data_IF_579564870718
#
_entry.id   IF_579564870718
#
_cell.length_a   1.000
_cell.length_b   1.000
_cell.length_c   1.000
_cell.angle_alpha   90.00
_cell.angle_beta   90.00
_cell.angle_gamma   90.00
#
_symmetry.space_group_name_H-M   'P 1'
#
loop_
_entity.id
_entity.type
_entity.pdbx_description
1 polymer ?
#
# COMPACT_ATOMS: atom_id res chain seq x y z
N UNK A 1 -17.65 9.91 5.86
CA UNK A 1 -18.44 8.85 5.08
C UNK A 1 -18.71 9.16 4.29
N UNK A 2 -18.34 9.11 2.89
CA UNK A 2 -19.37 8.92 1.68
C UNK A 2 -20.64 8.10 1.39
N UNK A 3 -21.57 9.05 0.67
CA UNK A 3 -23.09 8.18 0.40
C UNK A 3 -22.42 6.89 0.01
N UNK A 4 -23.68 6.20 -0.07
CA UNK A 4 -22.97 4.61 -0.22
C UNK A 4 -23.20 4.64 -1.70
N UNK A 5 -23.86 5.49 -2.27
CA UNK A 5 -24.39 5.33 -3.50
C UNK A 5 -23.46 6.47 -4.92
N UNK A 6 -22.24 7.07 -3.88
CA UNK A 6 -21.30 7.71 -4.71
C UNK A 6 -20.51 6.41 -5.91
N UNK A 7 -20.40 6.58 -6.93
CA UNK A 7 -19.70 5.54 -7.93
C UNK A 7 -18.09 5.60 -7.13
N UNK A 8 -17.23 4.53 -7.02
CA UNK A 8 -15.98 4.38 -7.33
C UNK A 8 -15.21 5.32 -8.13
N UNK A 9 -14.06 5.99 -7.69
CA UNK A 9 -13.69 6.68 -9.05
C UNK A 9 -12.93 5.47 -10.09
N UNK A 10 -12.27 5.57 -11.64
CA UNK A 10 -12.57 4.67 -12.52
C UNK A 10 -11.44 3.59 -11.72
N UNK A 11 -10.25 3.79 -11.61
CA UNK A 11 -9.24 3.05 -11.44
C UNK A 11 -9.49 2.09 -10.12
N UNK A 12 -10.18 2.58 -9.03
CA UNK A 12 -11.19 1.74 -7.63
C UNK A 12 -11.86 1.09 -8.42
N UNK A 13 -12.71 1.26 -9.53
CA UNK A 13 -13.79 0.77 -9.83
C UNK A 13 -12.80 -0.79 -10.43
N UNK A 14 -12.01 -0.54 -11.30
CA UNK A 14 -11.39 -1.18 -12.24
C UNK A 14 -10.65 -2.67 -10.86
N UNK A 15 -10.46 -1.79 -9.69
CA UNK A 15 -9.20 -2.64 -9.24
C UNK A 15 -10.43 -3.90 -7.93
N UNK A 16 -11.69 -3.02 -8.10
CA UNK A 16 -12.65 -3.74 -7.36
C UNK A 16 -13.28 -4.96 -8.15
N UNK A 17 -13.39 -4.56 -9.55
CA UNK A 17 -13.83 -5.82 -10.21
C UNK A 17 -13.10 -6.91 -10.41
N UNK A 18 -11.65 -6.22 -10.42
CA UNK A 18 -10.35 -7.70 -10.57
C UNK A 18 -11.24 -8.52 -9.24
N UNK A 19 -10.77 -7.92 -8.35
CA UNK A 19 -11.08 -8.69 -7.12
C UNK A 19 -12.58 -9.13 -6.67
N UNK A 20 -13.82 -8.92 -7.76
CA UNK A 20 -14.76 -9.61 -7.63
C UNK A 20 -14.52 -10.72 -8.56
N UNK A 21 -13.80 -11.33 -9.66
CA UNK A 21 -13.38 -12.24 -10.63
C UNK A 21 -13.69 -13.28 -10.37
N UNK A 22 -14.01 -14.04 -10.54
CA UNK A 22 -13.98 -15.61 -10.57
C UNK A 22 -12.56 -16.22 -10.94
N UNK A 23 -12.27 -17.11 -10.08
CA UNK A 23 -11.11 -17.77 -10.62
C UNK A 23 -11.21 -19.17 -10.58
N UNK A 24 -10.26 -19.69 -12.04
CA UNK A 24 -10.75 -21.30 -12.12
C UNK A 24 -9.12 -21.90 -11.61
N UNK A 25 -8.47 -20.78 -10.73
CA UNK A 25 -7.78 -21.65 -9.89
C UNK A 25 -8.07 -22.66 -8.88
N UNK A 26 -7.41 -23.55 -8.75
CA UNK A 26 -8.34 -24.30 -8.37
C UNK A 26 -7.58 -23.81 -6.31
N UNK A 27 -8.72 -24.77 -5.60
CA UNK A 27 -9.51 -24.31 -4.08
C UNK A 27 -7.71 -25.12 -3.43
N UNK A 28 -7.54 -24.91 -2.70
CA UNK A 28 -6.27 -25.40 -1.66
C UNK A 28 -6.99 -27.02 -1.46
N UNK A 29 -6.23 -27.93 -1.40
CA UNK A 29 -6.32 -29.20 -1.33
C UNK A 29 -7.02 -29.39 -0.06
N UNK A 30 -7.88 -30.67 0.29
CA UNK A 30 -8.70 -30.92 2.12
C UNK A 30 -7.17 -30.68 2.84
N UNK A 31 -6.07 -30.98 2.15
CA UNK A 31 -5.27 -31.41 3.56
C UNK A 31 -4.65 -30.03 3.81
N UNK A 32 -4.28 -29.29 2.77
CA UNK A 32 -4.01 -28.11 3.08
C UNK A 32 -5.20 -27.42 4.21
N UNK A 33 -6.31 -27.25 4.02
CA UNK A 33 -6.76 -27.06 5.34
C UNK A 33 -6.95 -27.65 6.49
N UNK A 34 -6.46 -29.14 6.69
CA UNK A 34 -6.22 -29.49 7.64
C UNK A 34 -5.34 -28.98 8.77
N UNK A 35 -4.29 -28.36 7.83
CA UNK A 35 -2.98 -27.68 8.94
C UNK A 35 -3.43 -26.10 9.05
N UNK A 36 -4.90 -25.25 8.30
CA UNK A 36 -5.81 -24.52 8.72
C UNK A 36 -6.43 -23.92 10.08
N UNK A 37 -6.95 -25.09 10.45
CA UNK A 37 -7.39 -24.83 11.41
C UNK A 37 -6.83 -24.05 12.38
N UNK A 38 -7.20 -23.20 13.15
CA UNK A 38 -7.14 -22.30 14.01
C UNK A 38 -6.77 -23.55 15.02
N UNK A 39 -5.81 -23.77 15.89
CA UNK A 39 -5.70 -24.04 17.43
C UNK A 39 -5.91 -22.87 17.96
N UNK A 40 -7.64 -23.22 18.76
CA UNK A 40 -8.35 -22.53 19.45
C UNK A 40 -7.59 -22.04 20.59
N UNK A 41 -6.73 -22.58 21.14
CA UNK A 41 -5.57 -22.80 22.25
C UNK A 41 -4.25 -21.43 22.48
N UNK A 42 -4.14 -20.92 21.11
CA UNK A 42 -3.08 -19.87 21.29
C UNK A 42 -3.77 -18.40 21.56
N UNK A 43 -2.93 -17.83 22.55
CA UNK A 43 -3.40 -16.32 23.08
C UNK A 43 -2.48 -15.83 22.53
N UNK A 44 -3.30 -14.88 21.14
CA UNK A 44 -2.75 -13.92 20.11
C UNK A 44 -2.21 -13.07 21.45
N UNK A 45 -0.76 -12.87 21.42
CA UNK A 45 -0.27 -11.72 22.10
C UNK A 45 -0.31 -10.12 21.40
N UNK A 46 -1.58 -8.99 21.17
CA UNK A 46 -0.98 -8.09 20.86
C UNK A 46 -0.27 -7.45 21.93
N UNK A 47 1.05 -7.36 21.19
CA UNK A 47 1.74 -5.88 21.11
C UNK A 47 2.89 -5.88 20.37
N UNK A 48 2.16 -5.66 18.93
CA UNK A 48 3.66 -5.40 17.86
C UNK A 48 3.56 -4.14 17.07
N UNK A 49 4.24 -3.29 17.49
CA UNK A 49 4.43 -2.17 16.32
C UNK A 49 3.80 -1.99 14.85
N UNK A 50 3.04 -1.14 14.47
CA UNK A 50 2.64 -1.62 13.23
C UNK A 50 4.25 -1.69 11.87
N UNK A 51 4.20 -2.81 11.90
CA UNK A 51 5.94 -3.06 11.21
C UNK A 51 6.57 -3.50 11.85
N UNK A 52 6.37 -4.64 12.36
CA UNK A 52 7.73 -5.58 12.66
C UNK A 52 8.57 -6.47 12.12
N UNK A 53 8.14 -6.22 10.58
CA UNK A 53 8.48 -7.10 9.53
C UNK A 53 9.38 -6.61 8.77
N UNK A 54 9.24 -5.19 8.74
CA UNK A 54 10.24 -4.30 7.77
C UNK A 54 9.30 -4.49 6.30
N UNK A 55 7.92 -4.44 6.20
CA UNK A 55 7.40 -4.08 5.41
C UNK A 55 7.56 -2.75 4.82
N UNK A 56 8.19 -2.47 3.37
CA UNK A 56 8.40 -1.13 3.03
C UNK A 56 6.55 -0.61 1.95
N UNK A 57 6.40 -1.19 1.48
CA UNK A 57 4.80 -1.32 0.99
C UNK A 57 3.48 -1.75 1.24
N UNK A 58 3.28 -2.12 2.38
CA UNK A 58 1.90 -2.50 2.30
C UNK A 58 1.27 -2.38 1.84
N UNK A 59 -0.27 -3.28 1.15
CA UNK A 59 -1.18 -3.10 0.42
C UNK A 59 -2.84 -3.53 1.21
N UNK A 60 -2.28 -4.36 2.27
CA UNK A 60 -3.12 -5.35 2.56
C UNK A 60 -3.14 -6.01 4.38
N UNK A 61 -4.52 -5.08 4.53
CA UNK A 61 -4.50 -5.40 6.58
C UNK A 61 -5.41 -6.51 6.90
N UNK A 62 -5.40 -6.98 7.77
CA UNK A 62 -6.16 -8.32 8.77
C UNK A 62 -6.42 -7.69 9.97
N UNK A 63 -7.48 -7.65 10.37
CA UNK A 63 -7.85 -7.52 11.73
C UNK A 63 -8.42 -7.96 12.27
N UNK A 64 -9.13 -8.93 13.14
CA UNK A 64 -9.41 -10.08 14.10
C UNK A 64 -9.86 -9.47 15.48
N UNK A 65 -11.32 -9.67 15.67
CA UNK A 65 -11.70 -9.18 17.19
C UNK A 65 -12.84 -10.41 16.98
N UNK A 66 -12.91 -10.76 18.46
CA UNK A 66 -14.60 -11.85 19.23
C UNK A 66 -15.13 -11.31 20.00
N UNK A 67 -16.36 -11.09 20.24
CA UNK A 67 -16.92 -10.61 21.23
C UNK A 67 -17.04 -11.43 22.02
N UNK A 68 -16.21 -11.34 23.21
CA UNK A 68 -16.55 -11.99 24.82
C UNK A 68 -15.93 -11.51 26.15
N UNK A 69 -16.18 -12.57 27.44
CA UNK A 69 -15.43 -11.46 28.37
C UNK A 69 -14.00 -11.74 28.33
N UNK A 70 -12.99 -12.47 27.30
CA UNK A 70 -11.86 -12.77 26.95
C UNK A 70 -11.37 -12.44 25.12
N UNK A 71 -12.54 -11.60 24.71
CA UNK A 71 -12.73 -11.41 23.64
C UNK A 71 -11.71 -9.66 23.15
N UNK A 72 -10.86 -9.93 22.30
CA UNK A 72 -10.16 -8.82 22.16
C UNK A 72 -10.99 -7.04 21.51
N UNK A 73 -12.22 -7.48 21.57
CA UNK A 73 -12.83 -6.36 21.15
C UNK A 73 -14.37 -6.70 20.21
N UNK A 74 -14.88 -5.78 19.78
CA UNK A 74 -15.89 -6.06 18.70
C UNK A 74 -15.42 -5.49 17.16
N UNK A 75 -16.46 -5.87 16.44
CA UNK A 75 -15.76 -5.75 14.85
C UNK A 75 -15.77 -4.64 14.53
N UNK A 76 -16.19 -3.76 15.25
CA UNK A 76 -16.27 -2.22 15.46
C UNK A 76 -14.98 -1.59 15.11
N UNK A 77 -14.08 -2.13 16.55
CA UNK A 77 -12.76 -2.24 16.75
C UNK A 77 -11.69 -2.60 15.79
N UNK A 78 -11.94 -4.01 15.01
CA UNK A 78 -11.68 -4.00 14.14
C UNK A 78 -11.30 -2.95 13.07
N UNK A 79 -12.88 -2.66 12.52
CA UNK A 79 -13.17 -1.30 11.29
C UNK A 79 -12.39 -0.45 11.43
N UNK A 80 -12.16 0.03 12.79
CA UNK A 80 -11.46 1.12 13.48
C UNK A 80 -9.92 0.98 13.00
N UNK A 81 -9.65 0.01 13.50
CA UNK A 81 -8.25 -0.36 13.04
C UNK A 81 -7.77 -0.60 11.66
N UNK A 82 -8.70 -1.67 11.12
CA UNK A 82 -8.34 -1.56 9.35
C UNK A 82 -8.54 -0.33 9.21
N UNK A 83 -9.23 0.90 9.05
CA UNK A 83 -9.15 2.19 9.23
C UNK A 83 -7.87 2.89 8.91
N UNK A 84 -7.48 2.61 10.20
CA UNK A 84 -6.27 3.64 10.69
C UNK A 84 -4.79 2.51 9.68
N UNK A 85 -4.90 1.56 10.26
CA UNK A 85 -3.88 0.78 9.22
C UNK A 85 -3.72 0.96 7.67
N UNK A 86 -4.77 0.92 6.91
CA UNK A 86 -5.20 1.04 5.50
C UNK A 86 -4.71 2.25 5.40
N UNK A 87 -4.88 3.53 6.01
CA UNK A 87 -4.24 4.95 5.75
C UNK A 87 -3.10 4.84 6.01
N UNK A 88 -2.30 4.27 6.97
CA UNK A 88 -0.76 4.18 6.54
C UNK A 88 -0.56 3.61 5.28
N UNK A 89 -0.70 2.04 5.09
CA UNK A 89 -0.27 1.83 4.19
C UNK A 89 -0.71 2.60 2.63
N UNK A 90 -1.81 3.31 2.56
CA UNK A 90 -2.09 4.65 1.42
C UNK A 90 -1.04 5.77 1.25
N UNK A 91 -0.55 5.89 2.72
CA UNK A 91 0.11 7.12 3.05
C UNK A 91 1.63 6.79 2.10
N UNK A 92 1.93 5.47 2.17
CA UNK A 92 3.08 4.87 2.39
C UNK A 92 3.51 4.98 0.92
N UNK A 93 2.39 4.46 0.20
CA UNK A 93 2.35 4.66 -1.19
C UNK A 93 2.05 5.69 -1.86
N UNK A 94 1.51 7.22 -1.18
CA UNK A 94 1.63 8.60 -1.64
C UNK A 94 2.51 9.17 -1.70
N UNK A 95 4.32 8.38 -0.52
CA UNK A 95 4.82 8.97 -0.08
C UNK A 95 5.38 8.31 -1.28
N UNK A 96 5.86 7.40 -1.89
CA UNK A 96 6.42 7.21 -3.03
C UNK A 96 5.90 8.06 -4.52
N UNK A 97 4.79 7.98 -4.71
CA UNK A 97 4.06 9.08 -5.46
C UNK A 97 4.68 10.63 -5.75
N UNK A 98 4.81 10.82 -4.85
CA UNK A 98 5.01 12.34 -4.21
C UNK A 98 6.53 12.39 -4.58
N UNK A 99 7.97 11.31 -4.63
CA UNK A 99 8.66 11.42 -4.96
C UNK A 99 8.77 11.42 -6.56
N UNK A 100 8.22 10.60 -7.13
CA UNK A 100 8.35 10.05 -8.19
C UNK A 100 7.87 11.39 -9.36
N UNK A 101 6.54 12.04 -8.85
CA UNK A 101 6.14 13.86 -8.98
C UNK A 101 7.41 14.71 -9.14
N UNK A 102 8.60 14.21 -8.21
CA UNK A 102 9.69 15.38 -7.84
C UNK A 102 10.71 14.67 -9.26
N UNK A 103 10.73 13.91 -9.84
CA UNK A 103 11.99 13.24 -10.35
C UNK A 103 11.89 13.98 -11.94
N UNK A 104 10.67 15.24 -12.28
CA UNK A 104 10.32 15.60 -13.50
C UNK A 104 10.65 14.69 -14.54
N UNK A 105 10.62 13.52 -14.90
CA UNK A 105 10.77 12.05 -15.83
C UNK A 105 9.62 12.07 -16.40
N UNK A 106 9.68 12.14 -17.96
CA UNK A 106 8.05 12.18 -18.44
C UNK A 106 7.95 10.97 -18.66
N UNK A 107 8.27 9.45 -17.99
CA UNK A 107 8.48 8.02 -18.17
C UNK A 107 7.81 7.97 -16.91
N UNK A 108 7.49 8.59 -15.58
CA UNK A 108 7.18 7.82 -14.08
C UNK A 108 5.76 8.14 -14.04
N UNK A 109 4.66 7.30 -14.22
CA UNK A 109 3.63 7.31 -13.49
C UNK A 109 3.44 7.35 -12.07
N UNK A 110 2.93 7.84 -11.20
CA UNK A 110 2.04 7.45 -9.81
C UNK A 110 1.96 5.64 -9.73
N UNK A 111 1.74 5.49 -9.23
CA UNK A 111 1.13 3.74 -8.48
C UNK A 111 0.09 4.05 -7.97
N UNK A 112 -0.57 3.01 -7.95
CA UNK A 112 -1.91 2.86 -7.20
C UNK A 112 -2.17 3.09 -5.96
N UNK A 113 -2.36 3.76 -5.63
CA UNK A 113 -2.08 3.98 -3.55
C UNK A 113 -3.25 3.07 -3.05
N UNK A 114 -4.26 2.61 -3.55
CA UNK A 114 -5.12 2.18 -3.06
C UNK A 114 -4.96 0.98 -1.84
N UNK A 115 -5.29 0.48 -1.10
CA UNK A 115 -4.94 -0.88 0.05
C UNK A 115 -6.72 -1.06 0.56
N UNK A 116 -6.13 -2.95 0.94
CA UNK A 116 -7.60 -3.57 0.79
C UNK A 116 -7.50 -3.60 2.36
N UNK A 117 -8.39 -4.05 3.32
CA UNK A 117 -8.77 -4.65 4.80
C UNK A 117 -9.44 -5.30 4.94
N UNK A 118 -9.35 -6.44 6.04
CA UNK A 118 -10.33 -7.20 6.01
C UNK A 118 -10.48 -6.78 7.86
N UNK A 119 -11.56 -6.66 8.42
CA UNK A 119 -12.57 -6.56 9.83
C UNK A 119 -12.72 -7.81 9.54
N UNK A 120 -12.84 -8.77 10.46
CA UNK A 120 -13.42 -9.86 10.64
C UNK A 120 -13.25 -10.74 12.46
N UNK A 121 -14.59 -10.95 12.67
CA UNK A 121 -14.67 -11.75 13.74
C UNK A 121 -14.73 -13.57 13.32
N UNK A 122 -15.28 -14.42 14.27
CA UNK A 122 -15.36 -16.15 14.38
C UNK A 122 -16.47 -16.20 13.10
N UNK A 123 -17.31 -15.35 12.97
CA UNK A 123 -18.46 -15.46 12.26
C UNK A 123 -18.87 -14.58 10.78
N UNK A 124 -18.41 -13.50 10.89
CA UNK A 124 -18.32 -12.05 9.77
C UNK A 124 -16.97 -12.08 9.19
N UNK A 125 -16.50 -11.78 8.00
CA UNK A 125 -15.53 -11.07 7.52
C UNK A 125 -16.06 -9.86 6.32
N UNK A 126 -15.60 -8.66 6.92
CA UNK A 126 -16.29 -7.27 6.45
C UNK A 126 -14.68 -6.77 5.27
N UNK A 127 -14.61 -7.04 3.85
CA UNK A 127 -13.72 -6.57 3.21
C UNK A 127 -14.09 -4.96 2.73
N UNK A 128 -12.94 -4.43 2.96
CA UNK A 128 -12.81 -2.65 2.90
C UNK A 128 -11.50 -2.63 1.73
N UNK A 129 -12.35 -1.21 0.78
CA UNK A 129 -10.95 -0.45 0.07
C UNK A 129 -10.81 0.83 0.47
N UNK A 130 -9.69 1.20 0.45
CA UNK A 130 -9.60 2.23 1.10
C UNK A 130 -8.32 3.18 0.38
N UNK A 131 -8.28 4.76 -0.45
CA UNK A 131 -8.02 5.14 -1.35
C UNK A 131 -7.82 5.98 -0.69
N UNK A 132 -6.93 7.37 -1.96
CA UNK A 132 -6.76 8.74 -1.17
C UNK A 132 -7.40 9.48 -2.50
N UNK A 133 -8.29 10.73 -2.43
CA UNK A 133 -9.14 10.88 -3.68
C UNK A 133 -8.39 11.84 -3.92
N UNK A 134 -7.71 13.24 -3.15
CA UNK A 134 -7.24 14.01 -3.18
C UNK A 134 -5.94 14.45 -1.97
N UNK A 135 -5.52 15.48 -2.19
CA UNK A 135 -4.58 15.46 -1.04
C UNK A 135 -5.09 15.76 0.50
N UNK A 136 -6.11 15.59 0.28
CA UNK A 136 -6.72 15.90 1.48
C UNK A 136 -7.71 14.89 2.22
N UNK A 137 -8.47 14.59 1.22
CA UNK A 137 -9.80 13.17 1.51
C UNK A 137 -8.80 11.76 1.23
N UNK A 138 -9.33 11.12 2.49
CA UNK A 138 -9.15 9.61 2.16
C UNK A 138 -10.32 9.23 2.65
N UNK A 139 -10.65 8.14 1.69
CA UNK A 139 -11.59 7.15 1.75
C UNK A 139 -11.56 5.71 2.04
N UNK A 140 -12.48 5.39 2.89
CA UNK A 140 -12.58 3.76 3.04
C UNK A 140 -14.37 3.37 2.82
N UNK A 141 -14.02 1.79 1.39
CA UNK A 141 -15.24 1.66 1.64
C UNK A 141 -15.79 0.36 1.38
N UNK A 142 -16.78 -0.25 1.90
CA UNK A 142 -16.80 -1.62 2.20
C UNK A 142 -17.03 -2.29 0.84
N UNK A 143 -16.33 -3.28 0.87
CA UNK A 143 -16.86 -3.61 -0.68
C UNK A 143 -17.64 -4.77 -1.05
N UNK A 144 -18.09 -6.25 0.43
CA UNK A 144 -18.77 -7.02 0.53
C UNK A 144 -18.96 -7.83 2.53
N UNK A 145 -19.60 -8.19 2.12
CA UNK A 145 -19.61 -8.97 4.00
C UNK A 145 -19.69 -10.58 3.97
N UNK A 146 -18.87 -10.81 4.43
CA UNK A 146 -19.29 -12.61 4.01
C UNK A 146 -19.48 -12.79 5.25
N UNK A 147 -20.75 -14.16 4.87
CA UNK A 147 -20.67 -15.28 6.49
C UNK A 147 -20.00 -16.33 6.55
N UNK A 148 -18.74 -16.45 7.48
CA UNK A 148 -18.12 -17.48 7.59
C UNK A 148 -18.21 -18.96 7.73
N UNK A 149 -19.40 -19.03 8.70
CA UNK A 149 -20.66 -19.70 8.39
C UNK A 149 -21.24 -20.84 7.72
N UNK A 150 -21.12 -20.11 6.36
CA UNK A 150 -21.83 -20.42 5.23
C UNK A 150 -20.28 -20.82 4.52
N UNK A 151 -20.50 -22.30 3.89
CA UNK A 151 -19.47 -22.82 2.89
C UNK A 151 -19.49 -21.70 1.62
N UNK A 152 -20.48 -21.77 1.15
CA UNK A 152 -20.45 -20.90 -0.26
C UNK A 152 -19.60 -19.76 0.06
N UNK A 153 -20.21 -19.11 1.00
CA UNK A 153 -19.70 -17.40 1.37
C UNK A 153 -18.05 -17.15 2.05
N UNK A 154 -17.79 -18.83 2.32
CA UNK A 154 -16.42 -18.34 2.34
C UNK A 154 -15.49 -19.05 1.57
N UNK A 155 -16.40 -19.95 0.60
CA UNK A 155 -15.07 -19.96 -0.67
C UNK A 155 -14.98 -18.79 -1.28
N UNK A 156 -16.12 -17.87 -1.51
CA UNK A 156 -16.38 -16.48 -2.29
C UNK A 156 -15.31 -16.00 -1.39
N UNK A 157 -15.27 -15.42 -0.07
CA UNK A 157 -14.62 -14.61 0.83
C UNK A 157 -13.04 -15.54 0.14
N UNK A 158 -12.73 -16.41 0.21
CA UNK A 158 -11.07 -16.65 0.01
C UNK A 158 -10.69 -16.62 -1.64
N UNK A 159 -11.53 -16.90 -2.60
CA UNK A 159 -11.26 -16.37 -4.15
C UNK A 159 -10.39 -14.44 -4.15
N UNK A 160 -11.89 -13.55 -3.15
CA UNK A 160 -11.72 -12.30 -3.07
C UNK A 160 -10.11 -11.84 -2.46
N UNK A 161 -10.06 -12.67 -1.25
CA UNK A 161 -8.41 -12.41 -0.75
C UNK A 161 -7.58 -12.96 -1.51
N UNK A 162 -7.31 -13.96 -2.41
CA UNK A 162 -6.19 -14.39 -3.58
C UNK A 162 -6.31 -13.32 -4.07
N UNK A 163 -7.46 -13.21 -5.00
CA UNK A 163 -7.24 -12.15 -6.49
C UNK A 163 -6.28 -10.62 -5.24
N UNK A 164 -6.76 -10.20 -4.48
CA UNK A 164 -5.78 -9.00 -3.65
C UNK A 164 -4.39 -9.54 -3.50
N UNK A 165 -4.33 -10.71 -3.38
CA UNK A 165 -3.06 -10.88 -2.68
C UNK A 165 -2.04 -11.17 -4.14
N UNK A 166 -3.09 -11.58 -5.60
CA UNK A 166 -2.12 -11.88 -6.29
C UNK A 166 -1.93 -10.64 -7.33
N UNK A 167 -3.29 -9.48 -7.37
CA UNK A 167 -3.01 -8.13 -7.47
C UNK A 167 -1.69 -7.61 -7.07
N UNK A 168 -1.51 -7.54 -6.01
CA UNK A 168 -0.20 -6.85 -5.00
C UNK A 168 1.02 -7.83 -5.00
N UNK A 169 1.29 -8.97 -5.57
CA UNK A 169 2.06 -9.70 -5.87
C UNK A 169 2.87 -9.63 -7.47
N UNK A 170 2.26 -9.11 -8.12
CA UNK A 170 2.49 -9.39 -9.61
C UNK A 170 1.99 -7.71 -10.08
N UNK A 171 0.99 -7.19 -10.19
CA UNK A 171 0.82 -5.75 -11.41
C UNK A 171 1.55 -4.78 -9.84
N UNK A 172 1.21 -4.61 -9.08
CA UNK A 172 1.48 -3.86 -7.96
C UNK A 172 2.94 -3.84 -7.62
N UNK A 173 3.79 -5.05 -7.44
CA UNK A 173 5.17 -4.95 -6.95
C UNK A 173 5.91 -4.89 -8.52
N UNK A 174 5.52 -4.93 -9.49
CA UNK A 174 5.96 -4.35 -10.56
C UNK A 174 5.81 -2.72 -10.82
N UNK A 175 4.97 -2.95 -10.54
CA UNK A 175 4.67 -1.10 -10.93
C UNK A 175 6.11 -0.07 -9.73
N UNK A 176 5.78 -0.92 -8.51
CA UNK A 176 6.71 -0.44 -7.16
C UNK A 176 7.83 -0.49 -7.65
N UNK A 177 8.38 -1.47 -8.41
CA UNK A 177 9.79 -1.91 -8.75
C UNK A 177 10.22 -1.05 -9.77
N UNK A 178 9.76 -0.68 -10.87
CA UNK A 178 9.45 0.42 -11.82
C UNK A 178 9.44 1.46 -11.10
N UNK A 179 9.04 1.75 -10.47
CA UNK A 179 9.35 3.46 -10.24
C UNK A 179 10.49 3.67 -9.39
N UNK A 180 10.85 3.12 -8.34
CA UNK A 180 12.08 2.63 -7.42
C UNK A 180 12.87 2.36 -8.55
N UNK A 181 13.29 2.05 -9.49
CA UNK A 181 13.80 2.02 -10.42
C UNK A 181 14.27 3.53 -11.16
N UNK A 182 13.23 3.82 -11.41
CA UNK A 182 12.85 5.22 -12.18
C UNK A 182 13.23 6.52 -11.32
N UNK A 183 13.16 6.14 -9.96
CA UNK A 183 13.54 7.24 -8.71
C UNK A 183 15.05 7.31 -8.64
N UNK A 184 15.94 5.94 -8.86
CA UNK A 184 17.23 5.78 -8.54
C UNK A 184 17.52 6.53 -10.02
N UNK A 185 17.44 6.03 -10.98
CA UNK A 185 17.68 6.48 -12.28
C UNK A 185 18.20 8.45 -12.58
N UNK A 186 16.69 8.86 -11.97
CA UNK A 186 16.44 10.35 -11.79
C UNK A 186 17.45 10.80 -10.49
N UNK A 187 17.72 9.98 -9.68
CA UNK A 187 18.68 10.66 -8.12
C UNK A 187 20.15 10.60 -9.22
N UNK A 188 20.63 9.72 -9.97
CA UNK A 188 21.97 9.68 -10.15
C UNK A 188 22.21 10.76 -11.27
N UNK A 189 21.18 11.14 -12.11
CA UNK A 189 21.03 12.35 -13.45
C UNK A 189 21.37 13.65 -12.60
N UNK A 190 20.49 13.86 -11.50
CA UNK A 190 20.82 15.50 -10.76
C UNK A 190 22.10 15.07 -10.11
N UNK A 191 22.29 14.23 -9.58
CA UNK A 191 23.91 13.95 -8.81
C UNK A 191 25.19 14.66 -9.58
N UNK A 192 24.52 13.64 -11.14
CA UNK A 192 25.46 13.85 -12.26
C UNK A 192 26.09 15.26 -12.72
N UNK A 193 24.37 15.97 -13.15
CA UNK A 193 24.56 17.45 -13.35
C UNK A 193 24.96 18.84 -12.21
N UNK A 194 25.08 18.36 -10.81
CA UNK A 194 25.39 19.30 -9.65
C UNK A 194 26.56 18.67 -10.00
N UNK A 195 27.02 17.54 -9.91
CA UNK A 195 29.11 17.80 -9.70
C UNK A 195 29.75 18.38 -10.62
N UNK A 196 28.92 18.55 -12.68
CA UNK A 196 29.32 19.07 -13.58
C UNK A 196 29.00 20.54 -13.92
N UNK A 197 28.24 20.81 -12.57
CA UNK A 197 28.05 22.18 -12.05
C UNK A 197 28.75 23.04 -11.29
N UNK A 198 29.21 22.37 -9.88
CA UNK A 198 30.70 22.70 -9.36
C UNK A 198 31.74 22.19 -9.85
N UNK A 199 32.18 21.57 -11.15
CA UNK A 199 33.38 21.78 -11.94
C UNK A 199 33.70 22.65 -12.40
N UNK A 200 32.72 23.08 -13.18
CA UNK A 200 32.94 24.40 -14.10
C UNK A 200 32.94 25.50 -13.14
N UNK A 201 32.57 25.67 -12.19
CA UNK A 201 32.54 26.78 -11.06
C UNK A 201 33.87 27.11 -10.68
N UNK A 202 34.60 26.04 -10.66
CA UNK A 202 36.09 26.08 -10.41
C UNK A 202 37.44 26.59 -11.67
N UNK A 203 36.66 26.12 -12.62
CA UNK A 203 37.60 26.40 -14.07
C UNK A 203 37.61 27.98 -14.06
N UNK A 204 36.82 29.13 -13.76
CA UNK A 204 36.97 30.74 -13.96
C UNK A 204 38.58 30.93 -13.34
N UNK A 205 39.63 31.32 -13.90
CA UNK A 205 40.98 31.38 -13.71
C UNK A 205 40.47 33.55 -13.11
N UNK A 206 40.40 32.88 -12.17
CA UNK A 206 41.27 34.41 -11.20
C UNK A 206 42.36 35.20 -12.25
N UNK A 207 41.44 36.47 -12.54
CA UNK A 207 42.82 37.01 -13.53
C UNK A 207 43.36 37.90 -12.91
N UNK A 208 44.12 37.41 -12.23
CA UNK A 208 45.46 38.14 -11.30
C UNK A 208 46.16 39.38 -12.23
N UNK A 209 45.87 40.68 -12.31
CA UNK A 209 45.98 41.86 -13.01
C UNK A 209 46.82 42.57 -11.60
N UNK A 210 48.52 41.74 -11.46
CA UNK A 210 48.92 42.86 -10.61
C UNK A 210 49.68 43.52 -11.75
N UNK A 211 49.80 44.77 -11.65
CA UNK A 211 50.51 45.91 -11.98
C UNK A 211 50.94 46.79 -11.51
N UNK A 212 52.79 46.77 -10.63
CA UNK A 212 52.77 47.73 -9.68
C UNK A 212 53.10 49.36 -10.25
N UNK A 213 52.72 50.39 -9.11
CA UNK A 213 53.13 51.39 -9.83
C UNK A 213 54.01 51.81 -7.65
N UNK A 214 55.18 51.81 -7.75
CA UNK A 214 56.33 52.55 -6.73
C UNK A 214 56.80 53.79 -7.72
N UNK A 215 56.50 54.59 -6.70
CA UNK A 215 57.47 56.13 -6.88
C UNK A 215 58.05 56.73 -8.29
N UNK A 216 57.69 58.22 -8.06
CA UNK A 216 57.94 59.05 -7.82
C UNK A 216 57.16 60.36 -7.73
#
# INVERSE_FOLDING_TARGET
MRPVYEEFPEDITRLVDHVRQDRDSPGPSLDQLRHVVPDVGSKLKVSTPPNSQDLIYPFFVTEFKADGPGGSGSLWVATNQCLGASVSCVNVAECLNRQLRRCKSDKVQPIDSAAFSIAMSGTEARLYISWKHNELDYYMRKVKSFSLQEPEQYVEFRKHVRNIIDWGKDWRLKEIRKSLDSLLEGNRKIASQLAKRNSKVKTVPEDRNGRANESY
#
